data_IF_722659714876
#
_entry.id   IF_722659714876
#
_cell.length_a   1.000
_cell.length_b   1.000
_cell.length_c   1.000
_cell.angle_alpha   90.00
_cell.angle_beta   90.00
_cell.angle_gamma   90.00
#
_symmetry.space_group_name_H-M   'P 1'
#
loop_
_entity.id
_entity.type
_entity.pdbx_description
1 polymer ?
#
# COMPACT_ATOMS: atom_id res chain seq x y z
N UNK A 1 -3.51 40.25 8.62
CA UNK A 1 -4.45 41.57 9.35
C UNK A 1 -5.95 40.44 9.62
N UNK A 2 -6.24 39.86 10.63
CA UNK A 2 -7.63 38.89 11.04
C UNK A 2 -8.54 40.07 10.64
N UNK A 3 -9.83 39.60 10.15
CA UNK A 3 -10.74 40.45 10.31
C UNK A 3 -11.63 41.02 11.50
N UNK A 4 -11.67 41.97 11.99
CA UNK A 4 -12.65 42.19 13.05
C UNK A 4 -13.53 41.41 13.62
N UNK A 5 -14.45 40.82 13.22
CA UNK A 5 -15.29 40.31 13.17
C UNK A 5 -15.13 38.63 14.02
N UNK A 6 -13.95 37.92 13.91
CA UNK A 6 -13.39 37.08 14.18
C UNK A 6 -12.48 37.00 15.62
N UNK A 7 -12.09 38.77 16.01
CA UNK A 7 -11.69 39.51 17.32
C UNK A 7 -12.84 38.88 18.36
N UNK A 8 -14.46 40.18 17.92
CA UNK A 8 -15.72 39.73 18.48
C UNK A 8 -15.90 38.49 19.21
N UNK A 9 -15.60 37.27 18.46
CA UNK A 9 -15.81 36.17 18.44
C UNK A 9 -15.44 35.22 19.80
N UNK A 10 -14.16 35.61 20.06
CA UNK A 10 -13.63 35.46 20.74
C UNK A 10 -14.03 36.63 22.14
N UNK A 11 -13.90 37.83 21.65
CA UNK A 11 -13.88 38.98 22.58
C UNK A 11 -15.66 38.32 23.53
N UNK A 12 -16.78 38.25 22.69
CA UNK A 12 -18.29 38.01 23.32
C UNK A 12 -17.72 36.40 24.01
N UNK A 13 -16.72 35.41 23.50
CA UNK A 13 -17.01 34.68 24.20
C UNK A 13 -16.12 34.53 25.70
N UNK A 14 -15.38 35.11 25.78
CA UNK A 14 -14.41 35.60 26.75
C UNK A 14 -15.30 36.75 27.77
N UNK A 15 -15.84 37.80 27.35
CA UNK A 15 -16.82 37.86 28.23
C UNK A 15 -18.22 37.40 28.68
N UNK A 16 -18.36 35.93 28.17
CA UNK A 16 -19.16 34.95 28.52
C UNK A 16 -18.72 34.39 29.82
N UNK A 17 -17.63 34.35 30.01
CA UNK A 17 -16.14 33.77 31.31
C UNK A 17 -16.36 34.74 32.36
N UNK A 18 -16.38 36.17 32.23
CA UNK A 18 -16.48 37.19 33.33
C UNK A 18 -18.26 37.58 33.19
N UNK A 19 -18.74 36.92 33.36
CA UNK A 19 -20.82 37.31 32.83
C UNK A 19 -20.48 38.86 34.24
N UNK A 20 -20.66 38.84 35.16
CA UNK A 20 -20.37 40.34 36.13
C UNK A 20 -20.21 41.66 35.42
N UNK A 21 -19.28 41.66 34.89
CA UNK A 21 -18.37 43.02 33.71
C UNK A 21 -19.62 42.86 32.32
N UNK A 22 -20.21 41.23 31.57
CA UNK A 22 -20.69 42.04 30.31
C UNK A 22 -22.28 42.24 30.75
N UNK A 23 -22.89 42.17 32.04
CA UNK A 23 -23.73 42.68 32.63
C UNK A 23 -23.79 44.39 32.82
N UNK A 24 -22.39 44.81 33.30
CA UNK A 24 -21.90 46.25 33.31
C UNK A 24 -22.06 47.26 32.08
N UNK A 25 -21.85 46.16 31.00
CA UNK A 25 -21.54 46.99 29.62
C UNK A 25 -22.68 46.77 28.68
N UNK A 26 -24.11 45.93 29.27
CA UNK A 26 -25.76 45.72 29.13
C UNK A 26 -26.00 47.14 28.30
N UNK A 27 -26.06 48.11 29.02
CA UNK A 27 -26.92 49.17 28.85
C UNK A 27 -25.90 50.57 27.63
N UNK A 28 -24.95 49.98 27.49
CA UNK A 28 -24.26 50.68 26.77
C UNK A 28 -24.54 50.40 25.01
N UNK A 29 -23.67 48.88 25.10
CA UNK A 29 -24.49 48.04 23.76
C UNK A 29 -26.00 48.13 23.45
N UNK A 30 -26.84 48.07 24.21
CA UNK A 30 -27.98 48.42 24.01
C UNK A 30 -28.35 49.73 22.89
N UNK A 31 -27.74 50.92 23.63
CA UNK A 31 -28.07 51.86 22.97
C UNK A 31 -26.93 51.93 22.00
N UNK A 32 -26.10 51.72 21.90
CA UNK A 32 -25.54 51.18 20.26
C UNK A 32 -26.50 50.56 19.53
N UNK A 33 -27.23 49.27 19.86
CA UNK A 33 -28.01 49.00 19.16
C UNK A 33 -29.34 49.38 18.83
N UNK A 34 -29.58 50.25 19.11
CA UNK A 34 -30.96 50.95 18.62
C UNK A 34 -30.38 51.83 17.84
N UNK A 35 -28.95 52.54 17.84
CA UNK A 35 -28.47 53.60 16.80
C UNK A 35 -28.41 52.90 15.73
N UNK A 36 -27.44 51.45 15.95
CA UNK A 36 -27.11 50.58 14.56
C UNK A 36 -28.13 50.06 13.70
N UNK A 37 -29.57 49.72 14.37
CA UNK A 37 -30.39 49.68 13.96
C UNK A 37 -31.39 50.54 12.97
N UNK A 38 -31.33 51.58 13.60
CA UNK A 38 -31.51 52.91 12.84
C UNK A 38 -31.05 53.51 11.62
N UNK A 39 -29.87 53.68 11.52
CA UNK A 39 -28.71 54.23 10.98
C UNK A 39 -28.03 52.89 9.78
N UNK A 40 -27.90 51.55 10.06
CA UNK A 40 -27.47 50.74 9.85
C UNK A 40 -28.54 49.51 9.66
N UNK A 41 -29.80 49.61 8.60
CA UNK A 41 -30.74 48.78 9.16
C UNK A 41 -30.75 47.00 8.37
N UNK A 42 -29.60 46.85 7.18
CA UNK A 42 -29.17 45.60 6.83
C UNK A 42 -28.07 44.85 7.49
N UNK A 43 -27.38 45.23 8.68
CA UNK A 43 -26.71 44.88 9.27
C UNK A 43 -26.68 43.68 9.97
N UNK A 44 -28.00 43.57 10.59
CA UNK A 44 -28.49 42.47 11.50
C UNK A 44 -28.66 41.22 10.65
N UNK A 45 -29.26 41.55 8.97
CA UNK A 45 -29.51 39.88 8.37
C UNK A 45 -28.30 39.84 7.79
N UNK A 46 -27.05 40.72 7.52
CA UNK A 46 -26.05 40.53 7.41
C UNK A 46 -25.26 39.97 7.88
N UNK A 47 -25.15 39.97 9.39
CA UNK A 47 -25.09 39.08 10.34
C UNK A 47 -25.66 37.53 10.55
N UNK A 48 -26.64 37.69 10.20
CA UNK A 48 -27.35 36.33 10.33
C UNK A 48 -27.07 35.44 9.32
N UNK A 49 -26.94 36.20 7.84
CA UNK A 49 -26.13 35.45 6.60
C UNK A 49 -25.06 34.56 6.73
N UNK A 50 -24.20 35.82 7.06
CA UNK A 50 -22.78 35.32 7.33
C UNK A 50 -22.78 34.18 8.71
N UNK A 51 -23.29 34.49 9.80
CA UNK A 51 -23.13 33.21 10.64
C UNK A 51 -23.96 31.91 9.91
N UNK A 52 -24.61 31.55 9.51
CA UNK A 52 -25.41 30.52 8.44
C UNK A 52 -24.41 30.64 7.49
N UNK A 53 -23.58 30.94 7.19
CA UNK A 53 -23.05 30.66 5.74
C UNK A 53 -21.28 30.05 6.33
N UNK A 54 -20.78 30.70 8.01
CA UNK A 54 -20.06 30.27 8.36
C UNK A 54 -20.50 28.71 8.75
N UNK A 55 -21.60 28.46 9.39
CA UNK A 55 -22.10 27.28 9.89
C UNK A 55 -21.58 25.82 8.62
N UNK A 56 -22.13 26.81 7.55
CA UNK A 56 -22.44 26.08 6.35
C UNK A 56 -20.88 25.60 5.85
N UNK A 57 -20.39 26.64 5.71
CA UNK A 57 -18.60 26.52 6.28
C UNK A 57 -17.44 25.15 6.88
N UNK A 58 -18.14 25.32 7.79
CA UNK A 58 -17.72 24.15 9.30
C UNK A 58 -18.10 22.81 8.68
N UNK A 59 -19.14 22.76 8.20
CA UNK A 59 -19.93 21.37 8.30
C UNK A 59 -19.76 20.92 6.83
N UNK A 60 -19.19 21.64 5.97
CA UNK A 60 -18.61 21.19 4.76
C UNK A 60 -16.94 20.88 4.81
N UNK A 61 -16.11 21.76 5.92
CA UNK A 61 -14.97 21.49 6.02
C UNK A 61 -14.89 19.81 6.48
N UNK A 62 -16.20 19.33 7.80
CA UNK A 62 -15.91 18.24 8.57
C UNK A 62 -16.12 17.27 7.32
N UNK A 63 -16.98 17.64 6.75
CA UNK A 63 -17.82 16.49 5.17
C UNK A 63 -16.02 16.47 4.15
N UNK A 64 -15.99 17.24 3.81
CA UNK A 64 -14.49 16.51 3.40
C UNK A 64 -13.71 16.43 3.96
N UNK A 65 -13.48 16.27 4.91
CA UNK A 65 -12.33 15.73 6.06
C UNK A 65 -12.63 14.12 6.02
N UNK A 66 -14.05 13.77 5.98
CA UNK A 66 -14.50 12.70 6.37
C UNK A 66 -14.19 11.94 4.99
N UNK A 67 -14.61 12.57 3.56
CA UNK A 67 -14.29 11.91 2.17
C UNK A 67 -12.98 11.57 2.29
N UNK A 68 -12.02 12.91 2.55
CA UNK A 68 -10.47 12.83 2.47
C UNK A 68 -10.07 11.54 3.28
N UNK A 69 -10.00 11.51 4.28
CA UNK A 69 -9.88 10.33 5.08
C UNK A 69 -10.45 8.62 4.46
N UNK A 70 -11.45 8.81 3.89
CA UNK A 70 -11.98 7.39 2.90
C UNK A 70 -11.16 7.31 1.56
N UNK A 71 -11.09 8.39 1.13
CA UNK A 71 -9.80 8.11 0.27
C UNK A 71 -8.64 7.77 0.26
N UNK A 72 -8.00 8.46 1.38
CA UNK A 72 -6.55 8.44 1.43
C UNK A 72 -6.45 6.65 1.97
N UNK A 73 -7.73 5.67 3.06
CA UNK A 73 -7.25 4.68 3.34
C UNK A 73 -7.74 4.13 2.40
N UNK A 74 -8.53 3.74 1.22
CA UNK A 74 -8.32 3.16 0.32
C UNK A 74 -6.91 2.93 -0.69
N UNK A 75 -6.89 4.44 -1.00
CA UNK A 75 -5.63 4.66 -1.91
C UNK A 75 -4.50 3.91 -1.06
N UNK A 76 -4.50 3.41 -0.11
CA UNK A 76 -2.85 3.06 0.86
C UNK A 76 -2.97 1.14 0.61
N UNK A 77 -4.66 0.93 1.24
CA UNK A 77 -4.84 -0.33 0.82
C UNK A 77 -4.59 -0.21 -1.06
N UNK A 78 -5.24 0.18 -1.90
CA UNK A 78 -4.67 -0.10 -3.17
C UNK A 78 -3.15 -0.22 -3.80
N UNK A 79 -2.46 0.88 -2.98
CA UNK A 79 -1.30 0.82 -2.85
C UNK A 79 -0.06 -0.31 -2.89
N UNK A 80 -0.75 -0.91 -1.23
CA UNK A 80 -0.20 -2.01 -0.69
C UNK A 80 -0.65 -3.38 -1.88
N UNK A 81 -1.99 -3.30 -2.06
CA UNK A 81 -2.54 -4.64 -3.31
C UNK A 81 -1.87 -4.52 -4.64
N UNK A 82 -1.46 -3.14 -5.03
CA UNK A 82 -0.49 -3.01 -6.20
C UNK A 82 1.00 -3.71 -6.04
N UNK A 83 1.74 -3.28 -4.95
CA UNK A 83 2.84 -3.53 -4.70
C UNK A 83 2.96 -5.34 -4.08
N UNK A 84 1.76 -5.97 -3.80
CA UNK A 84 2.11 -7.29 -3.63
C UNK A 84 1.74 -7.90 -5.10
N UNK A 85 0.82 -7.33 -5.86
CA UNK A 85 0.71 -7.87 -7.11
C UNK A 85 2.13 -8.00 -7.96
N UNK A 86 2.70 -6.58 -7.76
CA UNK A 86 4.12 -6.69 -8.63
C UNK A 86 4.70 -7.68 -8.30
N UNK A 87 5.71 -7.82 -6.55
CA UNK A 87 6.02 -9.11 -6.18
C UNK A 87 6.16 -10.06 -6.85
N UNK A 88 4.45 -10.71 -6.96
CA UNK A 88 4.01 -11.64 -7.39
C UNK A 88 4.49 -12.22 -8.30
N UNK A 89 4.51 -11.00 -9.22
CA UNK A 89 4.97 -10.99 -10.60
C UNK A 89 6.08 -10.71 -11.11
N UNK A 90 7.11 -10.23 -10.50
CA UNK A 90 8.36 -9.48 -10.38
C UNK A 90 9.00 -10.59 -11.26
N UNK A 91 8.76 -12.08 -11.07
CA UNK A 91 9.42 -13.22 -11.31
C UNK A 91 9.14 -13.34 -12.86
N UNK A 92 8.16 -13.19 -13.71
CA UNK A 92 7.73 -12.94 -15.00
C UNK A 92 8.90 -12.17 -15.76
N UNK A 93 8.27 -10.81 -15.36
CA UNK A 93 9.57 -9.95 -15.51
C UNK A 93 10.48 -10.00 -16.77
N UNK A 94 11.60 -10.72 -15.34
CA UNK A 94 12.95 -11.13 -15.72
C UNK A 94 13.06 -12.10 -16.33
N UNK A 95 11.75 -12.89 -17.11
CA UNK A 95 11.91 -14.05 -18.22
C UNK A 95 11.71 -13.19 -19.42
N UNK A 96 11.11 -12.07 -19.67
CA UNK A 96 11.13 -11.28 -21.05
C UNK A 96 11.64 -10.70 -21.35
N UNK A 97 12.80 -10.33 -20.77
CA UNK A 97 13.98 -8.92 -21.13
C UNK A 97 15.53 -9.59 -21.46
N UNK A 98 15.19 -11.00 -21.69
CA UNK A 98 16.57 -11.71 -21.93
C UNK A 98 16.12 -12.41 -23.40
N UNK A 99 16.32 -12.26 -24.45
CA UNK A 99 15.91 -12.71 -25.51
C UNK A 99 14.92 -14.57 -25.46
N UNK A 100 14.11 -15.10 -26.04
CA UNK A 100 13.69 -15.84 -26.11
C UNK A 100 14.62 -17.22 -25.38
N UNK A 101 14.28 -18.02 -24.42
CA UNK A 101 15.49 -18.67 -23.98
C UNK A 101 15.07 -19.97 -25.01
N UNK A 102 16.20 -20.63 -25.43
CA UNK A 102 15.95 -22.13 -26.84
C UNK A 102 15.36 -23.26 -25.48
N UNK A 103 15.25 -23.00 -24.12
CA UNK A 103 14.80 -23.91 -23.43
C UNK A 103 13.66 -23.31 -22.53
N UNK A 104 12.44 -23.44 -22.23
CA UNK A 104 11.69 -22.48 -21.34
C UNK A 104 11.76 -23.65 -19.69
N UNK A 105 12.16 -25.11 -20.06
CA UNK A 105 12.38 -25.96 -18.94
C UNK A 105 12.81 -27.44 -19.73
N UNK A 106 14.31 -27.50 -19.10
CA UNK A 106 14.93 -28.73 -20.02
C UNK A 106 15.43 -29.77 -18.68
N UNK A 107 15.62 -31.13 -19.04
CA UNK A 107 15.76 -32.03 -17.91
C UNK A 107 16.71 -32.66 -18.15
N UNK A 108 17.79 -33.07 -18.10
CA UNK A 108 19.07 -33.84 -18.74
C UNK A 108 19.55 -34.06 -17.40
N UNK A 109 19.26 -35.93 -17.39
CA UNK A 109 20.14 -37.13 -16.83
C UNK A 109 21.50 -37.35 -16.81
N UNK A 110 22.43 -37.04 -16.33
CA UNK A 110 23.84 -36.68 -16.07
C UNK A 110 23.64 -38.54 -15.69
N UNK A 111 23.98 -39.09 -16.55
CA UNK A 111 24.59 -40.52 -16.69
C UNK A 111 26.05 -40.62 -15.55
N UNK A 112 26.17 -41.36 -14.64
CA UNK A 112 27.50 -41.97 -14.33
C UNK A 112 27.97 -42.47 -15.65
N UNK A 113 29.11 -42.30 -15.45
CA UNK A 113 30.00 -43.45 -16.36
C UNK A 113 29.84 -44.84 -15.62
N UNK A 114 28.95 -45.48 -16.18
CA UNK A 114 29.20 -47.04 -15.71
C UNK A 114 30.61 -47.85 -16.55
N UNK A 115 31.72 -47.62 -16.66
CA UNK A 115 32.40 -48.61 -16.58
C UNK A 115 32.56 -49.26 -14.68
N UNK A 116 31.78 -50.10 -14.86
CA UNK A 116 32.25 -51.23 -14.10
C UNK A 116 30.95 -52.18 -13.09
N UNK A 117 31.08 -52.92 -13.85
CA UNK A 117 30.14 -54.29 -13.77
C UNK A 117 30.26 -54.51 -12.34
N UNK A 118 29.81 -54.31 -11.39
CA UNK A 118 29.54 -55.04 -10.24
C UNK A 118 29.56 -53.45 -8.93
N UNK A 119 28.42 -53.27 -8.32
CA UNK A 119 27.46 -52.98 -7.19
C UNK A 119 26.37 -52.44 -6.97
N UNK A 120 25.37 -52.93 -7.24
CA UNK A 120 23.74 -52.68 -7.06
C UNK A 120 23.70 -51.93 -5.72
N UNK A 121 24.21 -50.97 -5.49
CA UNK A 121 23.73 -49.97 -4.49
C UNK A 121 22.82 -48.77 -4.83
N UNK A 122 22.14 -48.29 -4.49
CA UNK A 122 20.92 -47.21 -5.16
C UNK A 122 21.94 -45.96 -5.30
N UNK A 123 22.04 -45.85 -6.21
CA UNK A 123 22.99 -44.73 -6.36
C UNK A 123 22.52 -43.70 -6.83
N UNK A 124 22.47 -42.43 -6.08
CA UNK A 124 21.88 -41.38 -6.28
C UNK A 124 22.13 -40.90 -7.90
N UNK A 125 21.24 -40.31 -8.68
CA UNK A 125 21.02 -39.71 -10.21
C UNK A 125 21.06 -38.63 -9.84
N UNK A 126 22.28 -38.27 -10.63
CA UNK A 126 22.51 -36.75 -10.90
C UNK A 126 21.57 -36.22 -11.98
N UNK A 127 21.41 -34.89 -11.88
CA UNK A 127 20.15 -34.47 -12.96
C UNK A 127 20.75 -32.97 -13.31
N UNK A 128 20.58 -32.12 -14.47
CA UNK A 128 21.14 -31.22 -14.62
C UNK A 128 19.46 -30.53 -15.25
N UNK A 129 18.88 -29.78 -14.79
CA UNK A 129 17.85 -28.61 -14.84
C UNK A 129 17.83 -27.37 -15.03
N UNK A 130 17.70 -26.87 -16.45
CA UNK A 130 17.89 -25.83 -17.32
C UNK A 130 16.65 -24.70 -16.71
N UNK A 131 16.34 -24.10 -15.99
CA UNK A 131 15.09 -22.87 -16.37
C UNK A 131 15.11 -21.84 -17.10
N UNK A 132 14.29 -21.46 -17.32
CA UNK A 132 14.62 -20.18 -18.06
C UNK A 132 15.91 -20.00 -18.60
N UNK A 133 15.83 -18.35 -18.01
CA UNK A 133 17.88 -17.84 -18.09
C UNK A 133 19.31 -17.98 -17.05
N UNK A 134 18.13 -19.03 -16.18
CA UNK A 134 19.51 -18.91 -15.18
C UNK A 134 20.70 -20.00 -15.28
N UNK A 135 21.45 -19.69 -14.07
CA UNK A 135 22.62 -21.31 -14.46
C UNK A 135 22.05 -22.55 -14.85
N UNK A 136 22.58 -23.33 -15.45
CA UNK A 136 22.33 -24.92 -14.99
C UNK A 136 22.00 -25.63 -13.76
N UNK A 137 20.92 -26.24 -12.90
CA UNK A 137 20.95 -26.50 -11.89
C UNK A 137 21.34 -27.84 -11.65
N UNK A 138 22.17 -28.74 -10.97
CA UNK A 138 22.57 -29.76 -10.65
C UNK A 138 22.29 -30.24 -9.53
N UNK A 139 21.77 -31.61 -9.37
CA UNK A 139 21.38 -31.92 -7.81
C UNK A 139 20.79 -33.73 -7.92
N UNK A 140 21.45 -34.59 -6.94
CA UNK A 140 21.09 -35.75 -6.70
C UNK A 140 19.51 -36.28 -6.56
N UNK A 141 19.07 -37.33 -7.02
CA UNK A 141 17.94 -37.70 -7.18
C UNK A 141 18.04 -39.02 -6.77
N UNK A 142 17.35 -39.52 -5.58
CA UNK A 142 17.12 -40.71 -4.56
C UNK A 142 17.02 -42.12 -5.91
N UNK A 143 18.04 -42.79 -5.33
CA UNK A 143 18.01 -44.03 -6.65
C UNK A 143 17.34 -44.90 -6.55
N UNK A 144 15.76 -44.86 -5.56
CA UNK A 144 14.86 -45.77 -5.32
C UNK A 144 13.69 -45.55 -6.53
N UNK A 145 14.01 -44.08 -6.74
CA UNK A 145 12.93 -43.38 -8.10
C UNK A 145 12.93 -43.73 -9.11
N UNK A 146 12.05 -44.70 -9.35
CA UNK A 146 12.25 -45.03 -11.34
C UNK A 146 12.28 -44.02 -12.14
N UNK A 147 13.51 -44.52 -13.11
CA UNK A 147 13.82 -43.09 -14.07
C UNK A 147 13.00 -42.97 -14.68
N UNK A 148 12.13 -41.61 -14.89
CA UNK A 148 10.89 -41.36 -16.00
C UNK A 148 9.58 -41.54 -15.26
N UNK A 149 9.62 -41.92 -13.52
CA UNK A 149 8.00 -41.91 -13.27
C UNK A 149 7.41 -40.98 -12.79
N UNK A 150 6.25 -40.89 -12.27
CA UNK A 150 5.59 -39.75 -11.38
C UNK A 150 6.48 -39.49 -10.56
N UNK A 151 7.08 -40.18 -9.45
CA UNK A 151 7.79 -39.77 -8.16
C UNK A 151 9.19 -39.25 -8.47
N UNK A 152 9.64 -39.54 -10.19
CA UNK A 152 10.97 -39.22 -10.12
C UNK A 152 10.81 -37.75 -10.62
N UNK A 153 10.13 -37.68 -11.57
CA UNK A 153 9.38 -36.27 -12.33
C UNK A 153 8.79 -35.34 -10.60
N UNK A 154 8.03 -35.67 -10.30
CA UNK A 154 7.44 -34.66 -8.90
C UNK A 154 8.86 -34.38 -8.37
N UNK A 155 9.97 -35.10 -7.69
CA UNK A 155 10.68 -34.95 -7.08
C UNK A 155 11.76 -33.97 -7.80
N UNK A 156 12.17 -34.35 -9.23
CA UNK A 156 13.36 -33.23 -9.71
C UNK A 156 12.19 -32.09 -9.57
N UNK A 157 10.81 -32.11 -10.38
CA UNK A 157 10.50 -30.83 -10.82
C UNK A 157 10.39 -29.63 -9.74
N UNK A 158 9.97 -30.60 -8.20
CA UNK A 158 9.80 -29.57 -6.55
C UNK A 158 11.51 -29.37 -6.20
N UNK A 159 12.39 -29.92 -6.24
CA UNK A 159 13.83 -29.64 -6.45
C UNK A 159 14.53 -28.23 -6.98
N UNK A 160 14.14 -28.65 -7.96
CA UNK A 160 14.47 -27.77 -9.31
C UNK A 160 13.78 -26.63 -9.04
N UNK A 161 12.94 -26.27 -8.67
CA UNK A 161 11.82 -25.01 -8.48
C UNK A 161 11.94 -23.94 -6.67
N UNK A 162 12.29 -25.60 -5.99
CA UNK A 162 13.03 -24.62 -4.71
C UNK A 162 14.11 -24.24 -5.10
N UNK A 163 15.39 -24.69 -5.52
CA UNK A 163 16.44 -24.09 -6.11
C UNK A 163 16.50 -22.97 -6.69
N UNK A 164 15.41 -22.82 -7.70
CA UNK A 164 15.59 -22.21 -8.44
C UNK A 164 15.14 -20.71 -7.53
N UNK A 165 13.60 -20.82 -6.89
CA UNK A 165 13.21 -19.44 -6.16
C UNK A 165 14.51 -18.94 -4.84
N UNK A 166 15.22 -19.65 -4.70
CA UNK A 166 16.46 -19.71 -3.54
C UNK A 166 17.34 -18.71 -4.69
N UNK A 167 18.16 -18.82 -5.79
CA UNK A 167 18.80 -18.46 -6.64
C UNK A 167 17.85 -16.75 -6.75
N UNK A 168 17.01 -17.01 -7.13
CA UNK A 168 16.16 -15.39 -7.31
C UNK A 168 16.52 -14.68 -6.46
N UNK A 169 16.11 -15.14 -5.16
CA UNK A 169 16.40 -13.74 -3.97
C UNK A 169 17.74 -13.79 -3.42
N UNK A 170 18.86 -14.84 -4.26
CA UNK A 170 19.81 -13.91 -3.59
C UNK A 170 20.49 -12.65 -4.58
N UNK A 171 19.92 -12.47 -5.63
CA UNK A 171 20.15 -11.50 -7.17
C UNK A 171 19.10 -10.23 -6.66
N UNK A 172 18.02 -10.45 -5.58
CA UNK A 172 17.61 -9.33 -5.40
C UNK A 172 17.87 -8.26 -4.38
N UNK A 173 18.96 -8.85 -3.56
CA UNK A 173 19.82 -8.40 -2.26
C UNK A 173 20.98 -7.96 -2.60
N UNK A 174 21.42 -7.92 -4.33
CA UNK A 174 22.87 -7.29 -4.86
C UNK A 174 22.07 -6.11 -5.45
#
# INVERSE_FOLDING_TARGET
MFPRFLQNRKLCRDLRKQTSECWQLQSQCEACQGALLTECPSVRDLHVELDEASQMLDVSTEQYDEILSIVHHHTDETVKWLSNMAADISWVAQSVNSNTPENFFSVNVVAPNTQDEQNESETETKVEVNILNSPPIIFSVPGELKLRGPAFIQYVTQEALSKYKEMLRYYEDE
#
